data_IF_966816630354
#
_entry.id   IF_966816630354
#
_cell.length_a   1.000
_cell.length_b   1.000
_cell.length_c   1.000
_cell.angle_alpha   90.00
_cell.angle_beta   90.00
_cell.angle_gamma   90.00
#
_symmetry.space_group_name_H-M   'P 1'
#
loop_
_entity.id
_entity.type
_entity.pdbx_description
1 polymer ?
#
# COMPACT_ATOMS: atom_id res chain seq x y z
N UNK A 1 2.28 5.21 4.11
CA UNK A 1 2.88 4.02 3.36
C UNK A 1 3.32 3.17 3.65
N UNK A 2 2.69 2.06 3.31
CA UNK A 2 3.13 0.59 3.75
C UNK A 2 4.02 -0.72 2.83
N UNK A 3 5.03 -0.90 3.25
CA UNK A 3 5.90 -1.21 2.26
C UNK A 3 5.31 -3.10 2.04
N UNK A 4 5.39 -3.38 0.89
CA UNK A 4 5.45 -5.26 0.58
C UNK A 4 6.45 -5.95 1.06
N UNK A 5 6.27 -7.05 0.46
CA UNK A 5 7.64 -7.94 1.25
C UNK A 5 7.13 -8.29 2.19
N UNK A 6 8.65 -8.09 3.23
CA UNK A 6 8.34 -8.37 4.67
C UNK A 6 8.12 -7.34 5.44
N UNK A 7 7.86 -6.34 4.72
CA UNK A 7 8.01 -4.92 5.66
C UNK A 7 9.44 -4.58 6.26
N UNK A 8 9.94 -5.12 6.28
CA UNK A 8 11.92 -4.78 6.80
C UNK A 8 12.38 -4.28 5.63
N UNK A 9 12.78 -2.71 5.78
CA UNK A 9 13.06 -1.41 5.03
C UNK A 9 15.06 -1.47 5.76
N UNK A 10 15.31 -2.29 6.43
CA UNK A 10 16.50 -2.36 7.12
C UNK A 10 17.05 -1.04 7.66
N UNK A 11 16.13 -0.15 8.31
CA UNK A 11 16.84 1.26 8.77
C UNK A 11 17.71 1.21 9.40
N UNK A 12 18.85 1.74 9.16
CA UNK A 12 19.91 1.81 10.18
C UNK A 12 20.03 2.92 10.57
N UNK A 13 21.01 3.80 11.62
CA UNK A 13 21.24 4.65 12.39
C UNK A 13 21.90 5.83 12.17
N UNK A 14 22.39 5.09 10.34
CA UNK A 14 23.17 6.38 9.86
C UNK A 14 22.11 7.35 8.66
N UNK A 15 20.67 6.55 8.68
CA UNK A 15 19.95 6.54 8.43
C UNK A 15 19.34 5.63 6.58
N UNK A 16 20.37 4.86 6.65
CA UNK A 16 20.78 3.80 5.19
C UNK A 16 19.63 3.24 5.08
N UNK A 17 18.81 2.69 3.94
CA UNK A 17 17.96 1.67 4.08
C UNK A 17 18.34 0.46 2.96
N UNK A 18 18.33 -0.75 3.84
CA UNK A 18 19.06 -1.96 3.06
C UNK A 18 17.76 -2.15 1.96
N UNK A 19 16.71 -2.36 2.14
CA UNK A 19 15.77 -2.74 1.51
C UNK A 19 14.74 -1.81 0.52
N UNK A 20 15.78 -0.62 0.25
CA UNK A 20 15.11 0.48 -0.75
C UNK A 20 14.50 0.25 -2.16
N UNK A 21 15.07 -0.83 -3.12
CA UNK A 21 14.01 -1.21 -4.03
C UNK A 21 12.45 -1.75 -4.18
N UNK A 22 11.51 -1.17 -2.69
CA UNK A 22 10.16 -1.60 -2.61
C UNK A 22 9.77 -0.33 -3.38
N UNK A 23 8.69 -0.42 -3.97
CA UNK A 23 7.70 0.55 -4.49
C UNK A 23 7.98 1.72 -4.10
N UNK A 24 7.28 1.47 -2.72
CA UNK A 24 6.55 3.27 -1.58
C UNK A 24 8.06 3.54 -1.10
N UNK A 25 9.02 2.78 -1.17
CA UNK A 25 10.62 3.24 -0.34
C UNK A 25 11.05 3.91 -1.21
N UNK A 26 11.11 3.71 -2.37
CA UNK A 26 12.14 3.97 -3.35
C UNK A 26 11.59 4.96 -3.85
N UNK A 27 10.21 5.30 -4.30
CA UNK A 27 9.46 6.60 -4.45
C UNK A 27 9.21 7.53 -3.81
N UNK A 28 9.51 7.22 -2.49
CA UNK A 28 9.42 8.49 -1.15
C UNK A 28 9.64 10.05 -2.02
N UNK A 29 10.87 9.55 -2.54
CA UNK A 29 11.17 11.34 -3.17
C UNK A 29 10.40 12.26 -3.83
N UNK A 30 9.39 11.08 -4.99
CA UNK A 30 8.07 11.73 -5.95
C UNK A 30 7.22 12.13 -5.67
N UNK A 31 6.46 11.32 -4.29
CA UNK A 31 5.54 11.68 -3.13
C UNK A 31 5.93 12.66 -2.45
N UNK A 32 7.24 13.42 -1.59
CA UNK A 32 8.02 14.97 -1.42
C UNK A 32 7.88 16.18 -2.37
N UNK A 33 7.80 15.30 -3.95
CA UNK A 33 8.40 16.60 -4.81
C UNK A 33 6.42 16.99 -5.11
N UNK A 34 5.89 16.10 -4.81
CA UNK A 34 4.11 16.55 -4.96
C UNK A 34 3.58 16.88 -4.07
N UNK A 35 4.73 17.85 -2.98
CA UNK A 35 4.00 18.02 -1.61
C UNK A 35 3.55 17.11 -0.42
N UNK A 36 3.64 16.08 -0.81
CA UNK A 36 3.26 15.19 0.25
C UNK A 36 4.61 14.96 1.55
N UNK A 37 3.81 14.59 2.32
CA UNK A 37 4.74 14.64 3.61
C UNK A 37 4.39 12.66 4.11
N UNK A 38 5.64 11.84 3.79
CA UNK A 38 5.37 10.27 4.14
C UNK A 38 5.77 9.73 5.14
N UNK A 39 5.04 8.49 5.67
CA UNK A 39 5.53 7.87 6.86
C UNK A 39 5.51 7.04 6.06
N UNK A 40 6.82 5.90 6.40
CA UNK A 40 7.04 5.00 5.93
C UNK A 40 7.58 3.99 7.21
N UNK A 41 7.05 3.11 7.95
CA UNK A 41 7.55 2.28 8.84
C UNK A 41 8.75 1.52 8.73
N UNK A 42 9.62 0.85 9.17
CA UNK A 42 10.61 0.13 9.85
C UNK A 42 10.16 -1.21 10.60
N UNK A 43 10.24 -2.43 10.16
CA UNK A 43 10.18 -3.52 11.57
C UNK A 43 11.15 -3.57 12.65
N UNK A 44 10.83 -3.51 13.71
CA UNK A 44 11.73 -3.98 14.98
C UNK A 44 12.74 -4.78 14.25
N UNK A 45 13.65 -4.93 15.01
CA UNK A 45 15.18 -6.38 14.82
C UNK A 45 14.64 -6.97 13.54
N UNK A 46 14.35 -6.39 12.22
CA UNK A 46 14.57 -6.53 10.96
C UNK A 46 13.33 -8.52 10.62
N UNK A 47 12.49 -7.98 11.96
CA UNK A 47 10.95 -9.26 11.89
C UNK A 47 9.99 -9.29 10.57
N UNK A 48 9.92 -9.70 10.04
CA UNK A 48 8.96 -10.34 9.04
C UNK A 48 7.77 -9.81 9.35
N UNK A 49 7.05 -9.25 8.64
CA UNK A 49 5.68 -8.69 8.54
C UNK A 49 4.73 -10.08 7.80
N UNK A 50 5.52 -10.83 7.12
CA UNK A 50 4.54 -12.02 6.33
C UNK A 50 3.40 -12.80 7.19
N UNK A 51 2.73 -13.09 7.06
CA UNK A 51 1.72 -13.49 7.93
C UNK A 51 1.32 -12.53 8.99
N UNK A 52 1.56 -11.45 9.27
CA UNK A 52 1.74 -10.68 10.11
C UNK A 52 0.39 -9.30 9.79
N UNK A 53 0.52 -9.12 8.64
CA UNK A 53 -0.16 -8.00 7.79
C UNK A 53 -1.45 -8.07 8.43
N UNK A 54 -2.10 -8.89 8.79
CA UNK A 54 -3.76 -9.10 9.00
C UNK A 54 -3.65 -8.96 10.04
N UNK A 55 -2.77 -8.87 11.17
CA UNK A 55 -2.83 -9.48 12.75
C UNK A 55 -3.43 -7.98 13.56
N UNK A 56 -4.22 -8.62 14.47
CA UNK A 56 -4.77 -7.18 15.46
C UNK A 56 -3.42 -6.17 15.79
N UNK A 57 -2.37 -6.94 16.16
CA UNK A 57 -1.23 -6.10 16.33
C UNK A 57 -0.77 -5.19 15.48
N UNK A 58 -0.76 -5.68 14.44
CA UNK A 58 -0.31 -4.62 13.03
C UNK A 58 -1.36 -4.19 13.11
N UNK A 59 -2.64 -4.08 13.24
CA UNK A 59 -3.53 -2.87 13.11
C UNK A 59 -3.57 -1.83 13.99
N UNK A 60 -2.83 -1.78 15.11
CA UNK A 60 -3.07 -1.12 16.12
C UNK A 60 -1.38 -0.18 15.49
N UNK A 61 -0.51 -1.06 15.25
CA UNK A 61 0.89 0.02 14.50
C UNK A 61 0.26 1.18 13.43
N UNK A 62 -0.65 0.26 12.66
CA UNK A 62 -0.85 1.46 11.39
C UNK A 62 -2.03 2.33 12.30
N UNK A 63 -2.60 1.78 13.11
CA UNK A 63 -3.87 3.35 13.95
C UNK A 63 -2.90 4.17 14.72
N UNK A 64 -1.73 3.55 15.11
CA UNK A 64 -1.20 4.42 15.67
C UNK A 64 -0.23 5.82 15.00
N UNK A 65 0.00 4.72 14.12
CA UNK A 65 1.08 6.12 12.67
C UNK A 65 -0.49 6.94 11.99
N UNK A 66 -1.81 6.66 12.10
CA UNK A 66 -2.33 7.72 11.50
C UNK A 66 -2.93 8.32 12.46
N UNK A 67 -2.76 7.91 13.50
CA UNK A 67 -2.97 8.99 14.96
C UNK A 67 -1.63 9.98 15.04
N UNK A 68 -0.49 8.63 14.94
CA UNK A 68 0.99 10.09 14.64
C UNK A 68 0.84 11.41 13.13
N UNK A 69 0.24 10.81 12.36
CA UNK A 69 -0.02 11.78 11.10
C UNK A 69 -0.94 12.57 11.93
N UNK A 70 -1.83 12.46 11.92
CA UNK A 70 -2.91 13.68 12.57
C UNK A 70 -2.36 14.80 13.76
N UNK A 71 -0.81 14.25 14.52
CA UNK A 71 -0.61 15.10 15.43
C UNK A 71 0.67 15.94 14.70
N UNK A 72 1.00 15.98 13.38
CA UNK A 72 1.67 16.51 12.23
C UNK A 72 1.37 17.66 12.23
N UNK A 73 -0.49 17.97 12.02
CA UNK A 73 -0.65 18.84 11.23
C UNK A 73 -2.18 18.66 10.82
N UNK A 74 -3.46 19.59 10.22
CA UNK A 74 -4.44 19.41 9.99
C UNK A 74 -4.62 18.76 8.74
N UNK A 75 -3.77 18.48 7.83
CA UNK A 75 -3.45 18.12 6.30
C UNK A 75 -4.42 16.41 6.68
N UNK A 76 -5.21 16.13 5.49
CA UNK A 76 -5.46 14.88 4.85
C UNK A 76 -5.01 14.10 4.92
N UNK A 77 -5.30 12.49 5.75
CA UNK A 77 -4.35 11.59 6.30
C UNK A 77 -5.23 10.31 5.18
N UNK A 78 -3.92 10.00 4.29
CA UNK A 78 -4.27 8.88 3.70
C UNK A 78 -3.46 7.69 4.18
N UNK A 79 -3.87 6.31 3.61
CA UNK A 79 -3.25 5.03 3.74
C UNK A 79 -2.54 4.45 2.43
N UNK A 80 -1.56 4.69 1.96
CA UNK A 80 -1.45 3.78 0.79
C UNK A 80 -0.11 2.09 1.44
N UNK A 81 -0.83 1.26 0.88
CA UNK A 81 0.16 -0.04 0.73
C UNK A 81 -0.08 -1.06 -0.58
N UNK A 82 1.19 -1.61 -1.00
CA UNK A 82 1.57 -1.57 -1.84
C UNK A 82 1.92 -3.60 -1.75
N UNK A 83 1.40 -4.24 -2.42
CA UNK A 83 1.72 -6.00 -2.24
C UNK A 83 1.25 -6.80 -1.20
N UNK A 84 1.88 -7.22 -0.01
CA UNK A 84 1.74 -7.57 1.34
C UNK A 84 1.31 -5.83 1.84
N UNK A 85 2.05 -5.18 1.56
CA UNK A 85 1.53 -3.73 2.76
C UNK A 85 0.07 -3.34 2.55
N UNK A 86 -0.78 -3.93 1.39
CA UNK A 86 -1.92 -3.90 1.02
C UNK A 86 -2.93 -4.40 1.84
N UNK A 87 -2.10 -5.61 2.59
CA UNK A 87 -2.96 -6.18 3.68
C UNK A 87 -3.14 -5.44 4.35
N UNK A 88 -1.84 -4.75 5.36
CA UNK A 88 -1.75 -3.91 6.22
C UNK A 88 -2.67 -2.82 5.91
N UNK A 89 -2.43 -2.19 5.27
CA UNK A 89 -3.33 -0.95 4.79
C UNK A 89 -5.00 -1.20 4.95
N UNK A 90 -5.20 -2.22 3.98
CA UNK A 90 -6.77 -2.70 4.47
C UNK A 90 -7.14 -3.06 6.11
N UNK A 91 -6.71 -3.23 6.82
CA UNK A 91 -6.24 -3.85 8.13
C UNK A 91 -6.23 -2.76 9.10
N UNK A 92 -5.63 -1.47 9.18
CA UNK A 92 -5.01 -0.79 9.54
C UNK A 92 -6.49 0.28 9.26
N UNK A 93 -6.93 0.33 7.96
CA UNK A 93 -7.93 1.02 7.63
C UNK A 93 -9.55 0.58 8.08
N UNK A 94 -9.67 -0.36 8.03
CA UNK A 94 -10.53 -1.25 8.41
C UNK A 94 -10.87 -1.36 10.38
N UNK A 95 -9.88 -0.56 11.51
CA UNK A 95 -9.41 -0.47 12.91
C UNK A 95 -9.30 0.79 13.09
N UNK A 96 -8.97 1.57 11.54
CA UNK A 96 -9.05 2.99 11.74
C UNK A 96 -10.28 3.75 12.71
N UNK A 97 -10.46 4.65 13.34
CA UNK A 97 -11.87 5.61 13.66
C UNK A 97 -12.52 6.44 12.43
N UNK A 98 -13.83 6.20 12.66
CA UNK A 98 -14.12 6.70 11.74
C UNK A 98 -14.07 8.51 11.49
N UNK A 99 -13.68 8.77 9.87
CA UNK A 99 -13.21 10.15 9.37
C UNK A 99 -11.96 10.32 10.08
N UNK A 100 -11.03 9.43 10.44
CA UNK A 100 -9.46 9.64 10.29
C UNK A 100 -8.53 9.54 9.23
N UNK A 101 -9.35 8.89 8.03
CA UNK A 101 -8.78 8.50 7.07
C UNK A 101 -9.81 9.31 5.66
N UNK A 102 -8.99 10.44 4.87
CA UNK A 102 -9.41 10.81 3.78
C UNK A 102 -9.49 9.61 2.66
N UNK A 103 -8.55 9.19 2.44
CA UNK A 103 -8.81 7.65 1.31
C UNK A 103 -7.77 6.85 1.65
N UNK A 104 -7.84 5.27 0.96
CA UNK A 104 -7.23 4.19 1.38
C UNK A 104 -6.94 4.06 -0.36
N UNK A 105 -5.33 3.80 -0.68
CA UNK A 105 -4.72 3.55 -1.78
C UNK A 105 -4.18 2.22 -1.65
N UNK A 106 -4.34 1.24 -2.87
CA UNK A 106 -4.18 -0.48 -2.92
C UNK A 106 -3.49 -0.36 -4.11
N UNK A 107 -2.16 -0.59 -3.76
CA UNK A 107 -1.30 -0.65 -5.11
C UNK A 107 -0.65 -2.32 -5.37
N UNK A 108 -0.97 -2.77 -6.67
CA UNK A 108 -0.66 -4.36 -6.76
C UNK A 108 -0.86 -5.40 -5.50
N UNK A 109 -2.27 -5.43 -5.19
CA UNK A 109 -2.74 -6.17 -3.93
C UNK A 109 -2.42 -7.78 -3.68
N UNK A 110 -1.65 -8.23 -3.11
CA UNK A 110 -2.13 -9.63 -2.48
C UNK A 110 -3.58 -10.16 -2.69
N UNK A 111 -3.76 -10.81 -3.65
CA UNK A 111 -5.53 -11.19 -3.55
C UNK A 111 -5.85 -12.52 -3.73
N UNK A 112 -4.51 -13.43 -3.77
CA UNK A 112 -4.42 -15.11 -4.15
C UNK A 112 -3.65 -15.54 -2.86
N UNK A 113 -4.14 -16.75 -2.07
CA UNK A 113 -3.56 -17.05 -0.70
C UNK A 113 -2.02 -17.59 -1.51
N UNK A 114 -0.96 -16.85 -0.73
CA UNK A 114 0.21 -17.16 -1.34
C UNK A 114 0.99 -17.96 0.26
N UNK A 115 2.47 -17.48 0.17
CA UNK A 115 3.29 -18.32 1.26
C UNK A 115 3.03 -17.73 2.62
N UNK A 116 2.47 -16.09 2.67
CA UNK A 116 2.03 -15.56 3.82
C UNK A 116 0.45 -15.98 4.38
N UNK A 117 -0.13 -16.80 3.43
CA UNK A 117 -1.13 -17.32 3.54
C UNK A 117 -2.25 -16.57 4.49
N UNK A 118 -1.96 -14.82 3.88
CA UNK A 118 -3.01 -13.81 3.86
C UNK A 118 -3.07 -13.03 2.85
N UNK A 119 -4.33 -12.46 2.99
CA UNK A 119 -5.14 -11.72 1.18
C UNK A 119 -5.23 -10.34 2.28
N UNK A 120 -5.75 -9.17 1.07
CA UNK A 120 -6.66 -7.95 1.38
C UNK A 120 -7.78 -8.84 1.78
N UNK A 121 -8.48 -9.85 1.11
CA UNK A 121 -10.10 -9.92 1.52
C UNK A 121 -10.28 -10.45 3.09
N UNK A 122 -9.16 -11.15 3.68
CA UNK A 122 -9.02 -11.22 4.86
C UNK A 122 -8.38 -10.36 5.84
N UNK A 123 -8.38 -9.11 5.28
CA UNK A 123 -7.65 -8.21 6.31
C UNK A 123 -9.26 -7.29 6.75
N UNK A 124 -10.13 -7.27 6.56
CA UNK A 124 -11.54 -6.90 6.68
C UNK A 124 -11.72 -5.47 5.68
N UNK A 125 -12.29 -5.94 4.12
CA UNK A 125 -11.86 -4.61 3.41
C UNK A 125 -13.60 -4.44 3.74
N UNK A 126 -14.67 -4.85 4.15
CA UNK A 126 -15.75 -4.69 4.33
C UNK A 126 -16.32 -3.90 5.70
N UNK A 127 -15.30 -3.55 6.08
CA UNK A 127 -14.97 -2.41 7.43
C UNK A 127 -14.55 -0.95 6.62
N UNK A 128 -14.07 -0.70 5.90
CA UNK A 128 -13.29 0.49 5.39
C UNK A 128 -14.49 1.49 5.11
N UNK A 129 -14.79 2.61 5.67
CA UNK A 129 -15.66 3.39 4.97
C UNK A 129 -15.46 4.51 4.68
N UNK A 130 -13.99 4.47 4.53
CA UNK A 130 -13.34 5.66 3.73
C UNK A 130 -12.99 5.28 2.49
N UNK A 131 -13.15 6.90 0.94
CA UNK A 131 -12.52 6.40 -0.03
C UNK A 131 -11.50 5.29 -0.18
N UNK A 132 -11.89 4.66 -1.58
CA UNK A 132 -10.95 3.40 -1.78
C UNK A 132 -10.34 3.81 -3.28
N UNK A 133 -9.14 3.80 -3.44
CA UNK A 133 -8.62 3.36 -4.93
C UNK A 133 -7.81 2.28 -4.73
N UNK A 134 -8.26 1.53 -5.82
CA UNK A 134 -7.50 0.03 -5.50
C UNK A 134 -6.39 0.51 -7.27
N UNK A 135 -5.46 0.26 -7.63
CA UNK A 135 -4.71 0.28 -8.47
C UNK A 135 -3.73 -1.20 -9.07
N UNK A 136 -4.14 -1.21 -10.00
CA UNK A 136 -3.40 -2.77 -10.22
C UNK A 136 -2.55 -2.09 -11.61
N UNK A 137 -1.54 -2.97 -12.17
CA UNK A 137 -1.00 -3.19 -13.79
C UNK A 137 -1.36 -4.37 -14.40
N UNK A 138 -2.00 -4.25 -15.46
CA UNK A 138 -2.56 -4.73 -16.54
C UNK A 138 -1.29 -5.65 -17.34
N UNK A 139 0.11 -5.57 -16.93
CA UNK A 139 1.24 -5.93 -16.83
C UNK A 139 2.23 -6.68 -16.08
N UNK A 140 1.56 -6.64 -14.64
CA UNK A 140 1.78 -7.67 -13.90
C UNK A 140 1.27 -8.84 -13.88
N UNK A 141 2.70 -9.99 -13.76
CA UNK A 141 2.11 -10.94 -13.42
C UNK A 141 2.93 -12.34 -11.76
N UNK A 142 3.02 -10.75 -10.68
CA UNK A 142 3.00 -11.57 -9.94
C UNK A 142 1.81 -12.92 -9.51
N UNK A 143 1.45 -13.92 -9.21
CA UNK A 143 0.96 -15.03 -9.04
C UNK A 143 -0.35 -14.43 -7.79
N UNK A 144 0.09 -13.93 -7.24
CA UNK A 144 -0.23 -13.30 -5.93
C UNK A 144 -1.34 -11.98 -5.82
N UNK A 145 -1.01 -11.63 -7.17
CA UNK A 145 -1.43 -10.11 -6.91
C UNK A 145 -2.09 -10.27 -9.01
N UNK A 146 -2.97 -11.39 -9.09
CA UNK A 146 -3.21 -10.89 -10.70
C UNK A 146 -3.98 -9.52 -10.99
N UNK A 147 -3.79 -8.93 -12.18
CA UNK A 147 -4.67 -7.41 -12.03
C UNK A 147 -6.15 -7.94 -11.84
N UNK A 148 -6.92 -8.96 -12.60
CA UNK A 148 -8.08 -8.96 -12.68
C UNK A 148 -8.33 -9.01 -11.30
N UNK A 149 -8.16 -9.51 -10.27
CA UNK A 149 -8.87 -9.38 -8.97
C UNK A 149 -9.19 -7.82 -8.05
N UNK A 150 -8.23 -7.02 -9.34
CA UNK A 150 -8.77 -5.05 -8.82
C UNK A 150 -9.91 -5.27 -8.41
N UNK A 151 -10.96 -5.67 -9.14
CA UNK A 151 -12.76 -5.44 -9.15
C UNK A 151 -12.91 -5.93 -8.37
N UNK A 152 -12.57 -7.12 -7.78
CA UNK A 152 -12.50 -7.99 -6.75
C UNK A 152 -12.30 -7.37 -5.05
N UNK A 153 -11.44 -7.07 -4.79
CA UNK A 153 -11.10 -6.18 -4.44
C UNK A 153 -11.99 -4.81 -4.24
N UNK A 154 -12.17 -4.46 -4.86
CA UNK A 154 -12.92 -3.09 -4.73
C UNK A 154 -14.53 -3.74 -4.40
N UNK A 155 -15.08 -4.74 -5.08
CA UNK A 155 -16.71 -4.64 -4.74
C UNK A 155 -16.72 -5.01 -3.24
N UNK A 156 -15.48 -5.91 -2.78
CA UNK A 156 -15.45 -6.25 -1.25
C UNK A 156 -14.97 -4.88 -0.28
N UNK A 157 -15.22 -3.82 -0.71
CA UNK A 157 -15.16 -2.58 -0.14
C UNK A 157 -16.61 -1.94 0.36
N UNK A 158 -17.75 -2.81 0.80
CA UNK A 158 -18.72 -2.84 0.78
C UNK A 158 -19.45 -1.33 1.61
N UNK A 159 -18.57 -1.05 2.76
CA UNK A 159 -18.98 0.11 3.30
C UNK A 159 -18.34 1.30 3.14
N UNK A 160 -17.71 1.95 2.07
CA UNK A 160 -17.25 2.50 1.69
C UNK A 160 -18.34 3.33 0.25
N UNK A 161 -18.47 4.18 0.16
CA UNK A 161 -19.28 4.69 -0.34
C UNK A 161 -18.41 5.42 -1.95
N UNK A 162 -17.32 5.42 -1.87
CA UNK A 162 -16.34 5.62 -2.88
C UNK A 162 -15.17 4.92 -3.21
N UNK A 163 -15.53 3.84 -4.41
CA UNK A 163 -14.55 3.42 -4.36
C UNK A 163 -13.97 3.05 -6.03
N UNK A 164 -12.90 3.53 -6.10
CA UNK A 164 -12.26 3.51 -7.42
C UNK A 164 -11.16 2.56 -7.92
N UNK A 165 -11.39 2.13 -9.43
CA UNK A 165 -10.42 0.88 -10.01
C UNK A 165 -9.77 1.80 -10.92
N UNK A 166 -7.79 2.13 -10.46
CA UNK A 166 -7.15 2.72 -11.52
C UNK A 166 -6.48 0.93 -12.58
N UNK A 167 -6.69 0.83 -13.48
CA UNK A 167 -5.96 0.00 -14.37
C UNK A 167 -4.85 0.79 -15.14
N UNK A 168 -3.64 0.20 -14.89
CA UNK A 168 -2.29 1.15 -15.58
C UNK A 168 -1.97 -0.03 -16.34
N UNK A 169 -0.72 0.35 -16.92
CA UNK A 169 0.05 -0.39 -17.65
C UNK A 169 1.45 -0.14 -18.27
N UNK A 170 2.02 -1.42 -18.31
CA UNK A 170 3.74 -0.61 -18.78
C UNK A 170 4.53 -1.37 -17.40
N UNK A 171 6.32 -1.19 -17.82
CA UNK A 171 6.86 -1.22 -16.60
C UNK A 171 7.84 -2.20 -16.88
N UNK A 172 9.25 -2.32 -16.59
CA UNK A 172 9.92 -2.99 -17.14
C UNK A 172 10.37 -4.32 -15.98
N UNK A 173 10.88 -5.03 -16.39
CA UNK A 173 11.01 -6.78 -15.85
C UNK A 173 12.42 -6.29 -15.80
N UNK A 174 13.43 -6.06 -14.40
CA UNK A 174 14.67 -6.40 -13.74
C UNK A 174 15.03 -7.45 -12.71
N UNK A 175 13.69 -7.81 -12.09
CA UNK A 175 14.10 -8.64 -10.96
C UNK A 175 13.89 -10.16 -11.90
N UNK A 176 14.53 -11.37 -11.38
CA UNK A 176 13.86 -12.25 -11.64
C UNK A 176 12.88 -13.03 -11.34
N UNK A 177 11.87 -12.67 -10.09
CA UNK A 177 10.86 -12.87 -9.78
C UNK A 177 9.59 -12.35 -10.11
N UNK A 178 8.37 -12.13 -10.57
CA UNK A 178 7.47 -11.51 -11.30
C UNK A 178 6.79 -10.25 -10.47
N UNK A 179 6.92 -11.20 -8.89
CA UNK A 179 6.43 -10.19 -8.23
C UNK A 179 7.74 -9.49 -7.38
N UNK A 180 9.04 -9.25 -7.34
CA UNK A 180 10.26 -8.44 -7.48
C UNK A 180 9.77 -7.13 -7.65
N UNK A 181 10.78 -6.01 -6.74
CA UNK A 181 10.05 -4.41 -6.79
C UNK A 181 10.62 -3.63 -8.09
N UNK A 182 11.35 -4.56 -8.75
CA UNK A 182 11.97 -3.98 -10.12
C UNK A 182 11.23 -4.64 -11.14
N UNK A 183 9.89 -4.84 -11.25
CA UNK A 183 9.08 -5.64 -12.47
C UNK A 183 7.96 -4.39 -12.58
N UNK A 184 6.77 -4.71 -13.26
CA UNK A 184 5.53 -4.24 -13.24
C UNK A 184 4.86 -4.23 -11.75
N UNK A 185 5.26 -5.52 -11.35
CA UNK A 185 4.31 -5.40 -9.68
C UNK A 185 4.76 -4.16 -9.08
N UNK A 186 6.06 -3.74 -9.40
CA UNK A 186 6.65 -2.73 -8.67
C UNK A 186 6.78 -1.00 -9.67
N UNK A 187 5.88 -1.08 -10.55
CA UNK A 187 5.63 -0.09 -11.60
C UNK A 187 7.37 0.25 -11.92
N UNK A 188 7.91 -0.56 -11.90
CA UNK A 188 9.27 -0.22 -12.42
C UNK A 188 9.60 0.61 -13.79
N UNK A 189 10.41 1.28 -13.78
CA UNK A 189 10.02 2.52 -14.84
C UNK A 189 9.08 3.30 -15.32
N UNK A 190 7.92 3.21 -14.69
CA UNK A 190 6.49 4.24 -14.79
C UNK A 190 5.99 4.65 -13.53
N UNK A 191 7.11 4.54 -12.31
CA UNK A 191 6.36 5.08 -10.98
C UNK A 191 6.12 6.30 -10.85
N UNK A 192 6.98 7.82 -11.93
CA UNK A 192 5.62 8.78 -11.74
C UNK A 192 4.67 8.79 -12.91
N UNK A 193 4.25 7.80 -13.49
CA UNK A 193 2.80 7.83 -14.06
C UNK A 193 2.18 7.23 -13.27
N UNK A 194 2.37 6.30 -12.84
CA UNK A 194 1.48 5.61 -11.73
C UNK A 194 1.39 6.71 -10.05
N UNK A 195 2.63 7.24 -9.93
CA UNK A 195 2.28 8.42 -8.28
C UNK A 195 1.31 9.79 -9.38
N UNK A 196 1.21 10.47 -10.15
CA UNK A 196 0.89 10.94 -10.71
C UNK A 196 -0.93 10.92 -10.67
N UNK A 197 -1.18 9.85 -11.29
CA UNK A 197 -2.37 8.96 -11.00
C UNK A 197 -3.11 9.01 -10.01
N UNK A 198 -2.06 8.22 -9.02
CA UNK A 198 -2.83 8.39 -7.64
C UNK A 198 -2.55 9.91 -6.93
N UNK A 199 -1.89 10.78 -6.85
CA UNK A 199 -1.88 11.94 -6.40
C UNK A 199 -3.45 13.04 -6.87
N UNK A 200 -3.59 12.46 -8.48
CA UNK A 200 -4.53 13.16 -8.80
C UNK A 200 -5.60 12.98 -7.82
N UNK A 201 -6.38 11.37 -7.86
CA UNK A 201 -6.99 11.38 -6.93
C UNK A 201 -6.56 11.45 -5.47
N UNK A 202 -5.73 11.52 -4.90
CA UNK A 202 -5.64 12.01 -3.44
C UNK A 202 -6.13 13.41 -3.48
N UNK A 203 -5.50 14.30 -4.47
CA UNK A 203 -6.11 15.55 -4.26
C UNK A 203 -7.49 16.05 -4.37
N UNK A 204 -8.09 15.24 -4.90
CA UNK A 204 -9.86 15.47 -5.09
C UNK A 204 -10.50 14.86 -3.71
N UNK A 205 -9.76 14.19 -2.51
CA UNK A 205 -10.46 13.89 -1.24
C UNK A 205 -9.44 14.60 -0.52
N UNK A 206 -8.21 15.50 -0.47
CA UNK A 206 -7.58 16.27 0.60
C UNK A 206 -8.00 17.17 1.02
#
# INVERSE_FOLDING_TARGET
MLPGGAGDLGLEPDGRIRHGDNFVVRTRGLWNQRGYAVIIPDTREHASLRGQCGSSAYARVVTDLIAFAHKQGPQAVFVLGTSQGSIAAVNGAAHAPAGSLAGVVLTESVSVMGGSRETVFSAGPQNIQAPVLVVANRDDRCNVAPPQAARQIALAMTASRDVHVLMVAGGTTRSRQACGSRTPHGYFGIEEQVIDAISAWLDTHA
#
